data_IF_238612588569
#
_entry.id   IF_238612588569
#
_cell.length_a   1.000
_cell.length_b   1.000
_cell.length_c   1.000
_cell.angle_alpha   90.00
_cell.angle_beta   90.00
_cell.angle_gamma   90.00
#
_symmetry.space_group_name_H-M   'P 1'
#
loop_
_entity.id
_entity.type
_entity.pdbx_description
1 polymer ?
#
# COMPACT_ATOMS: atom_id res chain seq x y z
N UNK A 1 4.39 -26.90 41.46
CA UNK A 1 3.60 -26.52 40.06
C UNK A 1 2.74 -25.47 40.09
N UNK A 2 3.60 -24.40 39.16
CA UNK A 2 2.99 -23.26 39.05
C UNK A 2 1.75 -23.61 37.67
N UNK A 3 0.88 -22.86 37.76
CA UNK A 3 -0.52 -23.01 37.49
C UNK A 3 -0.25 -22.01 36.89
N UNK A 4 -0.45 -22.26 35.93
CA UNK A 4 -0.23 -20.98 34.63
C UNK A 4 -1.31 -20.84 34.18
N UNK A 5 -2.74 -19.88 34.71
CA UNK A 5 -3.33 -19.23 34.53
C UNK A 5 -3.76 -19.12 33.16
N UNK A 6 -4.02 -19.67 31.85
CA UNK A 6 -4.36 -19.38 30.70
C UNK A 6 -5.80 -18.85 30.90
N UNK A 7 -6.05 -18.08 30.58
CA UNK A 7 -6.97 -16.98 30.32
C UNK A 7 -7.40 -17.86 28.81
N UNK A 8 -8.85 -18.41 28.80
CA UNK A 8 -9.08 -19.45 27.73
C UNK A 8 -9.27 -18.02 26.52
N UNK A 9 -7.86 -17.82 25.97
CA UNK A 9 -7.52 -17.01 25.01
C UNK A 9 -8.73 -17.23 23.95
N UNK A 10 -9.93 -16.81 23.98
CA UNK A 10 -11.26 -16.88 22.69
C UNK A 10 -10.18 -16.65 21.65
N UNK A 11 -9.84 -17.76 20.15
CA UNK A 11 -9.32 -17.62 19.26
C UNK A 11 -10.42 -17.18 18.18
N UNK A 12 -9.71 -15.76 17.84
CA UNK A 12 -10.24 -14.58 16.98
C UNK A 12 -10.34 -14.95 15.49
N UNK A 13 -11.26 -14.52 14.50
CA UNK A 13 -11.52 -14.61 13.37
C UNK A 13 -11.33 -13.19 12.68
N UNK A 14 -10.61 -13.48 11.32
CA UNK A 14 -10.64 -12.29 10.68
C UNK A 14 -10.87 -13.03 9.31
N UNK A 15 -11.59 -12.22 8.83
CA UNK A 15 -12.09 -12.27 7.02
C UNK A 15 -11.12 -11.14 6.29
N UNK A 16 -10.26 -12.12 5.56
CA UNK A 16 -8.98 -11.79 4.54
C UNK A 16 -10.09 -12.01 2.93
N UNK A 17 -9.94 -10.48 2.10
CA UNK A 17 -10.18 -10.75 0.97
C UNK A 17 -9.20 -10.38 -0.39
N UNK A 18 -9.29 -12.00 -0.94
CA UNK A 18 -7.87 -12.13 -2.26
C UNK A 18 -8.64 -11.52 -2.96
N UNK A 19 -7.36 -11.06 -4.19
CA UNK A 19 -7.52 -11.23 -5.38
C UNK A 19 -7.37 -10.28 -6.07
N UNK A 20 -7.11 -9.86 -7.52
CA UNK A 20 -5.75 -8.45 -7.98
C UNK A 20 -7.12 -7.39 -8.04
N UNK A 21 -6.21 -6.31 -8.30
CA UNK A 21 -7.02 -5.20 -8.22
C UNK A 21 -7.85 -4.97 -9.96
N UNK A 22 -8.78 -4.75 -9.49
CA UNK A 22 -10.45 -4.77 -10.29
C UNK A 22 -10.72 -6.08 -10.97
N UNK A 23 -10.67 -6.98 -9.83
CA UNK A 23 -11.42 -8.26 -9.81
C UNK A 23 -12.79 -8.44 -9.07
N UNK A 24 -13.22 -7.32 -8.40
CA UNK A 24 -14.55 -7.22 -7.43
C UNK A 24 -14.69 -7.09 -6.21
N UNK A 25 -13.27 -7.63 -5.66
CA UNK A 25 -12.65 -7.41 -4.31
C UNK A 25 -13.44 -5.67 -3.29
N UNK A 26 -13.58 -4.89 -4.35
CA UNK A 26 -14.32 -3.96 -3.18
C UNK A 26 -15.93 -4.09 -3.36
N UNK A 27 -16.71 -4.68 -4.72
CA UNK A 27 -17.75 -5.08 -4.18
C UNK A 27 -17.76 -6.46 -2.86
N UNK A 28 -17.36 -7.34 -3.46
CA UNK A 28 -17.22 -8.16 -2.26
C UNK A 28 -17.19 -7.31 -0.58
N UNK A 29 -16.25 -6.75 -0.75
CA UNK A 29 -15.81 -5.78 0.34
C UNK A 29 -17.00 -5.31 1.17
N UNK A 30 -17.74 -4.75 0.39
CA UNK A 30 -19.18 -4.01 0.30
C UNK A 30 -20.39 -4.72 1.08
N UNK A 31 -20.16 -5.91 0.16
CA UNK A 31 -21.40 -6.75 0.93
C UNK A 31 -20.90 -7.68 1.94
N UNK A 32 -19.95 -7.98 2.00
CA UNK A 32 -19.12 -8.37 3.75
C UNK A 32 -20.07 -7.36 4.92
N UNK A 33 -19.17 -6.02 4.35
CA UNK A 33 -19.61 -5.20 5.53
C UNK A 33 -21.01 -4.98 5.98
N UNK A 34 -22.07 -4.88 4.44
CA UNK A 34 -23.26 -4.68 4.75
C UNK A 34 -24.05 -6.46 5.09
N UNK A 35 -23.37 -7.16 5.18
CA UNK A 35 -24.11 -8.16 5.99
C UNK A 35 -23.41 -8.36 7.31
N UNK A 36 -23.01 -7.32 8.13
CA UNK A 36 -22.52 -7.49 9.28
C UNK A 36 -20.66 -7.76 9.67
N UNK A 37 -20.43 -7.58 8.38
CA UNK A 37 -18.68 -7.91 8.85
C UNK A 37 -18.16 -5.94 9.02
N UNK A 38 -17.05 -6.42 10.25
CA UNK A 38 -16.55 -4.90 11.04
C UNK A 38 -15.32 -4.89 9.69
N UNK A 39 -15.56 -3.12 9.39
CA UNK A 39 -14.43 -2.86 8.52
C UNK A 39 -13.38 -1.95 9.38
N UNK A 40 -12.13 -1.36 9.18
CA UNK A 40 -11.87 -0.40 9.37
C UNK A 40 -12.31 0.68 8.99
N UNK A 41 -11.76 1.69 10.63
CA UNK A 41 -12.67 3.29 10.53
C UNK A 41 -11.97 3.89 9.53
N UNK A 42 -10.59 3.73 9.31
CA UNK A 42 -10.00 4.36 8.63
C UNK A 42 -9.61 3.83 7.00
N UNK A 43 -10.75 4.08 6.01
CA UNK A 43 -10.39 3.67 4.50
C UNK A 43 -9.46 4.53 4.13
N UNK A 44 -8.86 4.47 2.72
CA UNK A 44 -8.95 5.20 1.71
C UNK A 44 -9.76 5.64 1.17
N UNK A 45 -10.18 7.29 1.33
CA UNK A 45 -10.97 7.68 0.32
C UNK A 45 -11.53 7.24 -1.17
N UNK A 46 -12.75 7.32 -1.54
CA UNK A 46 -12.77 7.28 -3.49
C UNK A 46 -12.22 7.86 -3.91
N UNK A 47 -11.94 7.70 -5.47
CA UNK A 47 -10.90 8.76 -6.41
C UNK A 47 -12.08 8.87 -7.50
N UNK A 48 -11.71 10.08 -8.19
CA UNK A 48 -12.15 9.58 -9.54
C UNK A 48 -12.61 8.82 -10.45
N UNK A 49 -11.17 7.64 -10.54
CA UNK A 49 -11.44 6.37 -11.27
C UNK A 49 -12.25 5.68 -10.47
N UNK A 50 -12.60 5.43 -9.34
CA UNK A 50 -13.22 4.61 -8.72
C UNK A 50 -13.93 5.19 -7.64
N UNK A 51 -15.41 5.40 -7.87
CA UNK A 51 -16.39 6.24 -7.57
C UNK A 51 -16.72 5.39 -6.02
N UNK A 52 -16.75 4.76 -6.06
CA UNK A 52 -17.21 3.67 -4.46
C UNK A 52 -16.07 3.44 -4.07
N UNK A 53 -15.90 3.61 -2.86
CA UNK A 53 -14.73 3.67 -1.97
C UNK A 53 -13.86 2.15 -2.26
N UNK A 54 -12.54 2.34 -2.41
CA UNK A 54 -11.60 1.40 -2.51
C UNK A 54 -12.21 0.28 -1.35
N UNK A 55 -12.47 0.45 -0.12
CA UNK A 55 -12.51 -0.67 0.86
C UNK A 55 -11.03 -1.27 0.87
N UNK A 56 -10.09 -0.26 1.20
CA UNK A 56 -8.70 -0.82 1.74
C UNK A 56 -8.42 0.00 3.12
N UNK A 57 -7.63 -0.41 3.76
CA UNK A 57 -7.53 0.06 4.98
C UNK A 57 -6.28 1.04 4.40
N UNK A 58 -6.39 2.60 5.09
CA UNK A 58 -5.41 3.28 4.88
C UNK A 58 -3.89 3.30 5.92
N UNK A 59 -3.70 2.47 7.19
CA UNK A 59 -2.67 2.03 7.63
C UNK A 59 -1.94 1.18 7.08
N UNK A 60 -2.88 -0.17 6.57
CA UNK A 60 -2.39 -0.77 5.35
C UNK A 60 -1.10 -0.67 4.36
N UNK A 61 -2.53 0.65 3.18
CA UNK A 61 -1.87 0.90 2.21
C UNK A 61 -0.58 1.63 2.46
N UNK A 62 -0.09 2.19 3.57
CA UNK A 62 1.03 3.22 3.69
C UNK A 62 2.17 2.12 4.25
N UNK A 63 1.59 1.04 4.89
CA UNK A 63 2.69 -0.02 4.89
C UNK A 63 3.25 -0.87 3.40
N UNK A 64 2.26 -0.74 2.86
CA UNK A 64 2.79 -1.12 1.40
C UNK A 64 3.31 -0.24 0.39
N UNK A 65 3.14 0.99 0.12
CA UNK A 65 3.40 2.06 -0.55
C UNK A 65 4.23 2.89 -0.23
N UNK A 66 4.92 3.11 1.26
CA UNK A 66 5.47 4.02 1.76
C UNK A 66 6.71 2.99 2.48
N UNK A 67 6.55 1.89 2.67
CA UNK A 67 7.74 0.84 3.53
C UNK A 67 7.79 -0.31 2.67
N UNK A 68 7.15 -0.97 2.33
CA UNK A 68 7.85 -2.37 1.83
C UNK A 68 8.11 -1.69 -0.20
N UNK A 69 6.98 -1.49 -0.68
CA UNK A 69 7.34 -1.46 -1.82
C UNK A 69 8.80 -0.28 -2.16
N UNK A 70 8.83 1.03 -1.69
CA UNK A 70 10.17 1.82 -1.81
C UNK A 70 11.07 0.73 -1.20
N UNK A 71 11.48 0.33 0.01
CA UNK A 71 12.81 -0.17 0.41
C UNK A 71 13.09 -2.08 0.12
N UNK A 72 12.17 -2.56 -0.82
CA UNK A 72 12.33 -3.80 -1.64
C UNK A 72 12.54 -3.29 -2.82
N UNK A 73 12.22 -2.27 -3.68
CA UNK A 73 12.81 -1.69 -4.96
C UNK A 73 11.52 -2.28 -6.33
N UNK A 74 10.75 -2.42 -5.08
CA UNK A 74 9.30 -3.04 -6.31
C UNK A 74 7.94 -1.93 -6.43
N UNK A 75 6.84 -2.97 -6.78
CA UNK A 75 5.82 -2.06 -6.52
C UNK A 75 4.36 -2.91 -6.85
N UNK A 76 3.43 -2.53 -6.85
CA UNK A 76 2.53 -3.70 -6.42
C UNK A 76 2.23 -4.18 -7.74
N UNK A 77 2.90 -3.98 -9.00
CA UNK A 77 1.94 -4.89 -10.65
C UNK A 77 3.37 -5.64 -10.76
N UNK A 78 4.17 -5.76 -9.77
CA UNK A 78 5.18 -6.94 -9.84
C UNK A 78 5.23 -7.83 -8.51
N UNK A 79 5.97 -8.94 -9.16
CA UNK A 79 6.41 -10.21 -7.93
C UNK A 79 7.21 -9.39 -6.92
N UNK A 80 6.69 -9.62 -5.83
CA UNK A 80 7.92 -9.13 -4.63
C UNK A 80 9.46 -9.79 -4.85
N UNK A 81 10.54 -8.92 -4.27
CA UNK A 81 11.73 -9.70 -4.61
C UNK A 81 11.90 -10.00 -2.63
N UNK A 82 11.24 -11.41 -2.15
CA UNK A 82 11.12 -11.72 -1.21
C UNK A 82 12.12 -12.10 -0.51
N UNK A 83 13.41 -12.40 -1.68
CA UNK A 83 14.47 -12.37 -0.77
C UNK A 83 15.08 -11.34 -0.33
N UNK A 84 15.32 -9.89 -1.23
CA UNK A 84 15.73 -8.37 -0.79
C UNK A 84 14.66 -8.36 0.67
N UNK A 85 13.77 -8.81 1.20
CA UNK A 85 12.55 -8.64 2.29
C UNK A 85 13.24 -9.63 3.74
N UNK A 86 13.71 -10.94 3.23
CA UNK A 86 14.46 -11.64 4.06
C UNK A 86 15.47 -11.51 4.25
N UNK A 87 16.39 -10.64 3.50
CA UNK A 87 17.79 -10.66 3.92
C UNK A 87 18.02 -9.23 4.56
N UNK A 88 16.95 -8.04 4.47
CA UNK A 88 16.80 -6.97 5.66
C UNK A 88 15.90 -7.67 7.44
N UNK A 89 16.36 -7.97 8.01
CA UNK A 89 15.57 -8.06 8.99
C UNK A 89 14.88 -7.16 10.12
N UNK A 90 15.30 -6.19 9.66
CA UNK A 90 15.26 -4.73 10.33
C UNK A 90 13.61 -4.43 9.74
N UNK A 91 13.94 -4.62 8.41
CA UNK A 91 12.62 -4.24 7.57
C UNK A 91 11.31 -4.87 7.73
N UNK A 92 11.92 -6.36 8.28
CA UNK A 92 10.91 -7.69 8.12
C UNK A 92 10.34 -7.61 9.75
N UNK A 93 11.11 -7.26 10.60
CA UNK A 93 10.72 -7.37 12.21
C UNK A 93 9.95 -5.83 12.14
N UNK A 94 10.27 -4.89 11.36
CA UNK A 94 9.12 -3.67 11.32
C UNK A 94 7.83 -3.78 10.76
N UNK A 95 8.06 -4.31 9.54
CA UNK A 95 6.49 -4.36 9.23
C UNK A 95 5.65 -5.66 9.77
N UNK A 96 6.28 -6.57 10.71
CA UNK A 96 5.95 -7.39 11.14
C UNK A 96 5.09 -7.06 12.33
N UNK A 97 5.70 -6.24 12.96
CA UNK A 97 5.45 -5.45 14.14
C UNK A 97 4.19 -4.23 13.85
N UNK A 98 3.88 -3.88 12.71
CA UNK A 98 2.68 -3.11 12.42
C UNK A 98 1.87 -3.81 11.81
N UNK A 99 1.80 -4.80 10.97
CA UNK A 99 0.97 -5.99 10.56
C UNK A 99 0.16 -6.77 12.28
N UNK A 100 1.24 -7.21 13.22
CA UNK A 100 0.72 -7.61 14.31
C UNK A 100 -0.36 -6.18 15.58
N UNK A 101 0.08 -4.88 15.20
CA UNK A 101 -0.71 -3.92 15.89
C UNK A 101 -2.01 -3.59 14.73
N UNK A 102 -2.29 -3.55 13.41
CA UNK A 102 -2.81 -3.94 12.60
C UNK A 102 -4.10 -4.94 13.30
N UNK A 103 -3.69 -6.10 13.44
CA UNK A 103 -4.86 -7.33 13.77
C UNK A 103 -5.47 -7.22 15.25
N UNK A 104 -4.38 -6.49 15.95
CA UNK A 104 -4.69 -6.95 17.57
C UNK A 104 -5.66 -5.43 17.54
N UNK A 105 -5.35 -4.18 17.33
CA UNK A 105 -6.27 -2.86 17.14
C UNK A 105 -7.61 -3.20 16.89
N UNK A 106 -7.62 -3.77 15.31
CA UNK A 106 -9.13 -3.96 14.52
C UNK A 106 -9.76 -5.16 15.08
N UNK A 107 -9.27 -5.78 15.81
CA UNK A 107 -9.62 -7.24 16.68
C UNK A 107 -9.94 -6.95 17.57
N UNK A 108 -9.99 -5.97 18.54
CA UNK A 108 -10.17 -5.37 19.69
C UNK A 108 -11.37 -4.77 19.35
N UNK A 109 -11.47 -3.81 18.57
CA UNK A 109 -12.39 -2.69 18.24
C UNK A 109 -13.90 -3.07 17.62
N UNK A 110 -13.82 -4.55 16.71
CA UNK A 110 -14.82 -4.84 15.88
C UNK A 110 -15.49 -5.29 16.66
N UNK A 111 -17.06 -4.97 16.75
CA UNK A 111 -18.27 -4.92 16.87
C UNK A 111 -18.91 -6.72 16.42
N UNK A 112 -18.17 -7.19 15.88
CA UNK A 112 -18.11 -8.72 14.86
C UNK A 112 -16.80 -9.08 14.38
N UNK A 113 -16.67 -10.02 13.60
CA UNK A 113 -15.81 -10.57 12.77
C UNK A 113 -15.34 -9.39 11.96
N UNK A 114 -14.03 -8.77 12.33
CA UNK A 114 -13.33 -7.98 11.81
C UNK A 114 -12.41 -8.60 10.37
N UNK A 115 -12.96 -8.08 8.82
CA UNK A 115 -12.46 -8.65 7.79
C UNK A 115 -11.57 -6.79 6.99
N UNK A 116 -10.67 -7.07 6.05
CA UNK A 116 -10.17 -6.66 5.19
C UNK A 116 -9.73 -6.89 3.97
N UNK A 117 -9.16 -6.13 2.98
CA UNK A 117 -8.80 -6.35 1.63
C UNK A 117 -7.26 -5.66 1.42
N UNK A 118 -6.83 -5.86 0.53
CA UNK A 118 -5.40 -5.43 0.07
C UNK A 118 -5.20 -6.03 -0.99
N UNK A 119 -5.28 -5.51 -2.53
CA UNK A 119 -3.91 -6.28 -3.51
C UNK A 119 -3.26 -6.80 -3.18
N UNK A 120 -2.36 -6.29 -2.44
CA UNK A 120 -0.73 -6.40 -2.25
C UNK A 120 -0.97 -7.66 -1.29
N UNK A 121 -1.73 -7.86 -0.36
CA UNK A 121 -2.14 -8.85 0.36
C UNK A 121 -1.41 -10.14 0.30
N UNK A 122 -1.74 -10.89 -0.77
CA UNK A 122 -1.06 -12.04 -1.58
C UNK A 122 0.78 -11.97 -1.72
N UNK A 123 0.99 -10.69 -1.87
CA UNK A 123 2.88 -10.84 -2.48
C UNK A 123 3.56 -11.03 -1.25
N UNK A 124 3.24 -10.64 0.40
CA UNK A 124 3.62 -10.81 1.37
C UNK A 124 2.84 -11.88 2.93
N UNK A 125 1.82 -12.93 2.03
CA UNK A 125 0.87 -13.63 2.90
C UNK A 125 1.72 -14.56 4.36
N UNK A 126 3.06 -14.32 3.80
CA UNK A 126 3.76 -15.60 4.83
C UNK A 126 4.48 -14.85 5.79
N UNK A 127 4.42 -13.24 6.05
CA UNK A 127 4.25 -12.42 7.39
C UNK A 127 2.98 -12.64 7.71
N UNK A 128 2.44 -12.49 7.22
CA UNK A 128 0.69 -12.30 7.84
C UNK A 128 0.48 -13.01 8.21
N UNK A 129 0.61 -14.64 7.77
CA UNK A 129 -0.04 -15.79 8.48
C UNK A 129 1.08 -15.99 10.32
N UNK A 130 2.80 -15.30 9.92
CA UNK A 130 3.88 -15.06 11.01
C UNK A 130 2.36 -14.03 11.86
N UNK A 131 2.20 -13.09 11.69
CA UNK A 131 1.26 -12.28 12.12
C UNK A 131 0.16 -12.33 13.11
N UNK A 132 -0.93 -13.28 11.78
CA UNK A 132 -1.94 -13.91 12.46
C UNK A 132 -1.60 -14.86 13.46
N UNK A 133 -0.22 -15.78 13.87
CA UNK A 133 -0.27 -16.94 14.50
C UNK A 133 0.61 -16.09 15.40
N UNK A 134 0.90 -14.90 15.66
CA UNK A 134 1.63 -14.81 16.78
C UNK A 134 0.67 -13.79 17.58
N UNK A 135 -0.80 -13.73 17.11
CA UNK A 135 -1.80 -12.70 17.80
C UNK A 135 -2.82 -14.23 17.79
N UNK A 136 -3.20 -15.42 17.69
CA UNK A 136 -3.68 -16.09 17.98
C UNK A 136 -5.30 -16.14 17.31
N UNK A 137 -4.74 -15.45 15.65
CA UNK A 137 -5.58 -14.87 15.30
C UNK A 137 -5.89 -16.28 13.77
N UNK A 138 -7.58 -16.81 13.59
CA UNK A 138 -6.96 -17.24 12.33
C UNK A 138 -7.94 -16.39 11.34
N UNK A 139 -7.19 -16.85 10.38
CA UNK A 139 -7.57 -15.99 9.04
C UNK A 139 -8.55 -17.02 7.99
N UNK A 140 -10.06 -16.44 7.58
CA UNK A 140 -10.97 -17.03 6.52
C UNK A 140 -10.64 -16.18 5.05
N UNK A 141 -10.51 -16.93 4.36
CA UNK A 141 -10.02 -16.36 3.24
C UNK A 141 -11.38 -16.68 1.93
N UNK A 142 -11.45 -15.44 1.21
CA UNK A 142 -12.47 -15.24 0.26
C UNK A 142 -11.28 -14.81 -0.62
N UNK A 143 -11.84 -15.37 -1.73
CA UNK A 143 -11.06 -14.42 -3.25
C UNK A 143 -12.40 -14.23 -4.18
N UNK A 144 -11.64 -13.41 -4.77
CA UNK A 144 -12.52 -12.13 -5.49
C UNK A 144 -11.88 -12.61 -6.94
N UNK A 145 -13.15 -13.09 -7.86
CA UNK A 145 -12.22 -13.44 -9.11
C UNK A 145 -13.35 -13.04 -10.59
N UNK A 146 -12.73 -12.73 -11.23
CA UNK A 146 -13.07 -12.24 -12.50
C UNK A 146 -12.07 -12.49 -13.72
N UNK A 147 -13.03 -12.33 -15.31
CA UNK A 147 -12.49 -12.59 -16.00
C UNK A 147 -11.25 -11.76 -16.12
N UNK A 148 -9.71 -12.20 -16.77
CA UNK A 148 -8.42 -11.35 -16.88
C UNK A 148 -8.55 -10.63 -17.63
N UNK A 149 -9.39 -10.62 -18.94
CA UNK A 149 -9.57 -9.85 -20.16
C UNK A 149 -10.52 -8.78 -19.76
N UNK A 150 -11.88 -8.67 -18.84
CA UNK A 150 -12.22 -7.29 -18.04
C UNK A 150 -11.42 -6.71 -17.44
N UNK A 151 -10.97 -7.45 -16.27
CA UNK A 151 -9.77 -6.94 -14.98
C UNK A 151 -8.27 -6.18 -16.12
N UNK A 152 -7.99 -6.73 -17.34
CA UNK A 152 -6.51 -5.98 -17.80
C UNK A 152 -7.46 -4.48 -18.75
N UNK A 153 -8.62 -4.77 -19.37
CA UNK A 153 -9.18 -3.59 -19.63
C UNK A 153 -9.32 -2.14 -18.93
N UNK A 154 -10.51 -3.16 -17.89
CA UNK A 154 -10.53 -1.67 -16.40
C UNK A 154 -9.16 -1.17 -16.31
N UNK A 155 -8.45 -1.54 -15.90
CA UNK A 155 -6.79 -1.13 -15.38
C UNK A 155 -6.32 0.18 -16.10
N UNK A 156 -6.35 -0.79 -17.52
CA UNK A 156 -6.18 0.66 -18.39
C UNK A 156 -6.82 1.48 -18.29
N UNK A 157 -8.33 1.38 -18.14
CA UNK A 157 -9.46 2.96 -18.65
C UNK A 157 -8.91 3.48 -17.04
N UNK A 158 -8.45 2.70 -15.64
CA UNK A 158 -8.61 3.73 -14.75
C UNK A 158 -7.24 4.38 -14.40
N UNK A 159 -6.24 3.45 -14.83
CA UNK A 159 -4.83 3.76 -14.39
C UNK A 159 -4.03 4.05 -15.77
N UNK A 160 -4.36 3.55 -17.10
CA UNK A 160 -3.55 3.86 -18.00
C UNK A 160 -2.16 2.80 -18.08
N UNK A 161 -2.33 1.73 -17.15
CA UNK A 161 -0.98 0.37 -17.78
C UNK A 161 -1.80 0.11 -18.40
N UNK A 162 -0.94 -0.37 -19.86
CA UNK A 162 -1.15 -1.31 -20.66
C UNK A 162 -1.56 -3.10 -20.46
N UNK A 163 -2.29 -3.43 -21.22
CA UNK A 163 -3.19 -4.62 -20.73
C UNK A 163 -2.16 -5.77 -20.38
N UNK A 164 -1.39 -5.84 -20.82
CA UNK A 164 -0.07 -7.23 -20.71
C UNK A 164 0.43 -6.69 -18.87
N UNK A 165 0.56 -5.93 -19.04
CA UNK A 165 0.77 -5.28 -17.51
C UNK A 165 0.01 -5.65 -16.67
N UNK A 166 -1.49 -5.35 -17.04
CA UNK A 166 -2.97 -5.97 -16.30
C UNK A 166 -2.78 -7.52 -16.04
N UNK A 167 -2.63 -8.13 -16.92
CA UNK A 167 -2.63 -9.44 -17.33
C UNK A 167 -1.92 -10.12 -16.43
N UNK A 168 -0.02 -9.88 -16.29
CA UNK A 168 0.91 -9.90 -15.33
C UNK A 168 0.67 -10.01 -13.76
N UNK A 169 -0.02 -9.12 -13.48
CA UNK A 169 -0.71 -8.24 -12.07
C UNK A 169 -1.75 -9.15 -11.48
N UNK A 170 -2.25 -9.51 -12.52
CA UNK A 170 -4.02 -10.91 -12.22
C UNK A 170 -2.78 -12.14 -12.11
N UNK A 171 -2.03 -12.59 -12.83
CA UNK A 171 -1.56 -13.89 -13.01
C UNK A 171 -0.81 -14.12 -11.57
N UNK A 172 0.13 -13.00 -10.73
CA UNK A 172 0.82 -13.01 -9.79
C UNK A 172 0.04 -12.83 -8.69
N UNK A 173 -1.17 -12.33 -8.60
CA UNK A 173 -1.82 -12.23 -7.50
C UNK A 173 -2.47 -13.46 -7.11
N UNK A 174 -2.87 -13.85 -8.06
CA UNK A 174 -3.66 -15.08 -7.63
C UNK A 174 -3.04 -16.55 -7.65
N UNK A 175 -1.87 -16.28 -8.29
CA UNK A 175 -0.76 -17.39 -8.54
C UNK A 175 -0.18 -17.06 -6.72
N UNK A 176 0.06 -16.47 -6.40
CA UNK A 176 0.73 -16.23 -4.89
C UNK A 176 -0.09 -16.26 -3.59
N UNK A 177 -1.21 -15.80 -4.45
CA UNK A 177 -2.73 -15.77 -2.97
C UNK A 177 -3.05 -17.29 -3.17
N UNK A 178 -2.97 -18.68 -3.84
CA UNK A 178 -3.44 -19.57 -3.98
C UNK A 178 -2.30 -20.58 -3.61
N UNK A 179 -1.26 -19.92 -3.91
CA UNK A 179 -0.44 -20.86 -3.60
C UNK A 179 -0.44 -21.07 -2.14
N UNK A 180 0.22 -19.60 -1.05
CA UNK A 180 0.50 -19.71 0.11
C UNK A 180 -0.99 -20.17 1.00
N UNK A 181 -1.94 -19.99 0.36
CA UNK A 181 -3.46 -20.29 0.74
C UNK A 181 -3.62 -21.87 0.57
N UNK A 182 -2.99 -22.44 -0.33
CA UNK A 182 -3.17 -24.05 -0.54
C UNK A 182 -4.85 -24.07 -1.13
N UNK A 183 -5.04 -23.34 -2.04
CA UNK A 183 -6.53 -22.48 -2.20
C UNK A 183 -7.48 -22.87 -1.71
N UNK A 184 -7.18 -22.55 -0.21
CA UNK A 184 -7.97 -22.95 1.09
C UNK A 184 -8.57 -21.60 0.90
N UNK A 185 -9.81 -21.44 0.53
CA UNK A 185 -10.45 -20.04 0.19
C UNK A 185 -12.18 -20.44 -0.10
N UNK A 186 -12.96 -19.10 0.15
CA UNK A 186 -14.00 -18.84 -0.51
C UNK A 186 -14.21 -18.32 -2.16
N UNK A 187 -14.42 -18.99 -3.17
CA UNK A 187 -14.24 -18.20 -4.05
C UNK A 187 -15.76 -17.92 -4.65
N UNK A 188 -15.27 -16.32 -5.15
CA UNK A 188 -16.60 -15.09 -5.34
C UNK A 188 -16.22 -15.11 -6.63
N UNK A 189 -17.09 -15.38 -7.71
CA UNK A 189 -17.06 -14.50 -9.06
C UNK A 189 -17.81 -13.15 -9.14
N UNK A 190 -16.85 -11.98 -9.79
CA UNK A 190 -17.89 -10.61 -10.12
C UNK A 190 -19.47 -10.64 -10.85
N UNK A 191 -19.11 -11.68 -11.50
CA UNK A 191 -20.42 -11.76 -12.50
C UNK A 191 -21.42 -13.04 -11.58
N UNK A 192 -21.25 -13.33 -10.86
CA UNK A 192 -22.05 -14.27 -10.03
C UNK A 192 -23.24 -12.98 -9.08
N UNK A 193 -22.55 -12.42 -8.92
CA UNK A 193 -23.29 -11.19 -8.16
C UNK A 193 -24.41 -10.42 -8.80
N UNK A 194 -24.66 -10.82 -10.09
CA UNK A 194 -25.95 -10.39 -11.31
C UNK A 194 -26.67 -11.36 -11.18
N UNK A 195 -26.35 -12.76 -11.29
CA UNK A 195 -27.32 -13.92 -11.69
C UNK A 195 -27.98 -14.63 -10.07
N UNK A 196 -26.96 -14.48 -8.99
CA UNK A 196 -27.33 -15.39 -7.75
C UNK A 196 -27.20 -14.71 -6.68
N UNK A 197 -26.83 -13.26 -6.44
CA UNK A 197 -26.60 -12.87 -5.42
C UNK A 197 -27.10 -13.60 -4.08
N UNK A 198 -27.90 -13.19 -3.56
CA UNK A 198 -28.65 -13.55 -2.79
C UNK A 198 -27.93 -15.31 -2.13
N UNK A 199 -27.73 -16.17 -3.09
CA UNK A 199 -27.17 -17.21 -2.47
C UNK A 199 -26.06 -17.01 -2.41
N UNK A 200 -25.26 -16.87 -2.86
CA UNK A 200 -23.63 -16.43 -2.85
C UNK A 200 -23.15 -15.83 -1.48
N UNK A 201 -24.37 -14.67 -0.44
CA UNK A 201 -24.18 -13.68 0.46
C UNK A 201 -24.92 -15.12 1.61
N UNK A 202 -25.66 -15.79 1.19
CA UNK A 202 -25.83 -16.90 2.22
C UNK A 202 -24.59 -17.86 2.43
N UNK A 203 -24.31 -17.87 1.39
CA UNK A 203 -23.22 -19.31 1.57
C UNK A 203 -22.12 -18.29 2.11
N UNK A 204 -21.62 -17.27 1.99
CA UNK A 204 -20.29 -16.71 2.70
C UNK A 204 -20.91 -16.09 4.43
N UNK A 205 -21.83 -16.36 4.55
CA UNK A 205 -22.60 -15.85 5.63
C UNK A 205 -22.11 -16.88 7.02
N UNK A 206 -22.50 -18.60 6.17
CA UNK A 206 -22.27 -19.69 6.81
C UNK A 206 -20.60 -19.72 6.82
N UNK A 207 -20.06 -19.83 5.65
CA UNK A 207 -18.59 -19.97 5.72
C UNK A 207 -17.51 -19.23 6.60
N UNK A 208 -18.50 -17.36 6.57
CA UNK A 208 -17.38 -16.93 7.60
C UNK A 208 -18.05 -16.87 9.02
N UNK A 209 -18.98 -17.78 9.19
CA UNK A 209 -19.15 -17.26 10.93
C UNK A 209 -19.92 -15.99 10.99
N UNK A 210 -20.30 -15.32 9.83
CA UNK A 210 -21.32 -13.76 10.04
C UNK A 210 -22.79 -14.14 10.22
N UNK A 211 -22.91 -15.26 9.62
CA UNK A 211 -24.39 -15.62 10.42
C UNK A 211 -24.80 -15.67 11.96
N UNK A 212 -23.81 -15.75 12.92
CA UNK A 212 -24.46 -15.60 14.30
C UNK A 212 -24.58 -14.07 14.25
N UNK A 213 -23.65 -12.75 13.76
CA UNK A 213 -24.30 -11.72 13.92
C UNK A 213 -25.05 -10.93 13.03
N UNK A 214 -25.51 -11.57 11.61
CA UNK A 214 -26.09 -11.29 11.20
C UNK A 214 -27.79 -11.41 11.01
N UNK A 215 -28.99 -10.16 11.60
CA UNK A 215 -30.37 -10.39 12.13
C UNK A 215 -31.48 -10.02 10.73
N UNK A 216 -30.36 -9.40 9.94
CA UNK A 216 -31.47 -8.77 8.45
C UNK A 216 -31.82 -9.86 7.70
N UNK A 217 -32.10 -9.17 6.24
CA UNK A 217 -32.80 -9.65 5.03
C UNK A 217 -31.54 -9.53 3.97
N UNK A 218 -31.31 -10.33 3.62
CA UNK A 218 -30.05 -10.79 2.44
C UNK A 218 -30.39 -9.82 1.48
N UNK A 219 -31.47 -10.41 0.68
CA UNK A 219 -31.92 -9.88 -0.68
C UNK A 219 -32.43 -8.04 -0.04
N UNK A 220 -32.95 -7.43 0.78
CA UNK A 220 -33.27 -6.05 1.10
C UNK A 220 -31.49 -5.47 1.14
N UNK A 221 -30.75 -6.12 1.61
CA UNK A 221 -28.92 -5.36 2.26
C UNK A 221 -28.52 -5.35 0.53
N UNK A 222 -28.55 -6.78 0.09
CA UNK A 222 -27.70 -6.80 -1.19
C UNK A 222 -28.64 -5.87 -2.15
N UNK A 223 -29.23 -5.61 -2.43
CA UNK A 223 -30.06 -4.22 -3.41
C UNK A 223 -29.92 -2.75 -3.35
N UNK A 224 -29.28 -2.65 -1.82
CA UNK A 224 -28.51 -1.35 -2.12
C UNK A 224 -27.18 -1.32 -2.69
N UNK A 225 -26.52 -2.37 -2.92
CA UNK A 225 -25.26 -2.48 -2.57
C UNK A 225 -24.66 -3.02 -4.32
N UNK A 226 -25.95 -3.75 -4.67
CA UNK A 226 -25.04 -4.67 -6.05
C UNK A 226 -26.56 -4.05 -6.82
N UNK A 227 -25.63 -3.04 -7.84
CA UNK A 227 -26.50 -2.15 -8.45
C UNK A 227 -26.53 -2.62 -9.82
N UNK A 228 -27.61 -2.80 -10.52
CA UNK A 228 -27.66 -2.74 -12.36
C UNK A 228 -26.56 -2.35 -12.95
N UNK A 229 -26.25 -1.08 -12.78
CA UNK A 229 -24.92 -0.51 -13.05
C UNK A 229 -23.85 -0.35 -13.14
N UNK A 230 -23.29 -1.73 -12.24
CA UNK A 230 -22.38 -2.24 -11.33
C UNK A 230 -22.18 -3.48 -12.86
N UNK A 231 -23.14 -3.79 -13.20
CA UNK A 231 -22.69 -5.30 -13.91
C UNK A 231 -21.56 -4.44 -15.04
N UNK A 232 -20.49 -4.77 -15.24
CA UNK A 232 -19.19 -4.91 -15.95
C UNK A 232 -19.59 -5.70 -16.67
N UNK A 233 -20.27 -6.67 -16.73
CA UNK A 233 -19.56 -8.18 -17.52
C UNK A 233 -19.54 -8.13 -19.58
N UNK A 234 -20.10 -6.62 -20.13
CA UNK A 234 -19.85 -6.46 -20.96
C UNK A 234 -18.72 -6.76 -21.46
N UNK A 235 -18.50 -7.55 -23.38
CA UNK A 235 -17.18 -7.80 -23.48
C UNK A 235 -16.37 -6.76 -23.94
N UNK A 236 -15.53 -6.65 -23.71
CA UNK A 236 -14.42 -5.40 -23.77
C UNK A 236 -13.71 -6.28 -25.04
N UNK A 237 -12.94 -5.33 -26.19
CA UNK A 237 -12.42 -6.06 -26.93
C UNK A 237 -10.89 -6.79 -27.04
N UNK A 238 -10.11 -6.70 -25.62
CA UNK A 238 -9.08 -7.52 -25.68
C UNK A 238 -9.37 -8.75 -25.55
N UNK A 239 -8.20 -8.94 -26.01
CA UNK A 239 -7.94 -10.66 -25.66
C UNK A 239 -6.91 -10.95 -24.97
N UNK A 240 -7.00 -12.14 -23.92
CA UNK A 240 -5.89 -12.28 -23.13
C UNK A 240 -4.61 -12.72 -23.93
N UNK A 241 -3.84 -12.24 -24.04
CA UNK A 241 -2.53 -12.73 -24.52
C UNK A 241 -1.60 -13.49 -23.67
N UNK A 242 -1.39 -13.64 -22.14
CA UNK A 242 -0.34 -14.41 -21.71
C UNK A 242 -1.22 -16.11 -21.20
N UNK A 243 -0.17 -16.80 -21.73
CA UNK A 243 -0.92 -18.37 -21.63
C UNK A 243 -1.41 -18.68 -20.20
N UNK A 244 -0.74 -18.52 -19.22
CA UNK A 244 -0.27 -18.85 -18.12
C UNK A 244 -1.64 -18.24 -17.26
N UNK A 245 -2.21 -17.23 -17.91
CA UNK A 245 -3.09 -16.26 -17.76
C UNK A 245 -4.40 -17.58 -17.95
N UNK A 246 -4.52 -17.63 -18.98
CA UNK A 246 -5.48 -18.64 -19.79
C UNK A 246 -5.58 -19.97 -19.43
N UNK A 247 -4.71 -20.38 -18.96
CA UNK A 247 -4.23 -21.58 -17.89
C UNK A 247 -5.58 -21.51 -16.65
N UNK A 248 -4.60 -20.66 -15.89
CA UNK A 248 -5.04 -20.67 -14.78
C UNK A 248 -6.81 -19.73 -14.26
N UNK A 249 -6.91 -19.11 -15.51
CA UNK A 249 -8.55 -18.52 -15.58
C UNK A 249 -9.43 -19.98 -15.82
N UNK A 250 -8.94 -21.02 -16.68
CA UNK A 250 -10.10 -22.24 -17.40
C UNK A 250 -10.37 -23.09 -16.46
N UNK A 251 -9.21 -23.14 -15.38
CA UNK A 251 -9.27 -23.56 -14.19
C UNK A 251 -10.37 -22.76 -12.88
N UNK A 252 -10.06 -21.56 -12.59
CA UNK A 252 -10.76 -20.82 -11.93
C UNK A 252 -12.17 -20.61 -12.54
N UNK A 253 -12.57 -20.23 -13.79
CA UNK A 253 -13.87 -20.22 -14.29
C UNK A 253 -14.74 -21.23 -13.75
N UNK A 254 -14.17 -22.49 -13.25
CA UNK A 254 -14.88 -23.60 -12.76
C UNK A 254 -15.29 -24.10 -11.15
N UNK A 255 -14.37 -22.83 -10.52
CA UNK A 255 -14.32 -23.41 -9.24
C UNK A 255 -15.14 -21.58 -8.63
N UNK A 256 -16.13 -22.10 -7.68
CA UNK A 256 -17.29 -21.23 -6.76
C UNK A 256 -17.49 -21.87 -5.29
N UNK A 257 -17.43 -21.27 -4.26
CA UNK A 257 -17.61 -21.51 -2.94
C UNK A 257 -16.00 -21.83 -2.18
N UNK A 258 -16.72 -23.10 -1.62
CA UNK A 258 -15.81 -23.70 -1.29
C UNK A 258 -15.39 -24.43 -1.31
N UNK A 259 -16.20 -25.66 -2.28
CA UNK A 259 -16.07 -26.84 -2.48
C UNK A 259 -16.07 -26.70 -4.13
N UNK A 260 -14.32 -27.37 -4.45
CA UNK A 260 -13.84 -27.08 -6.00
C UNK A 260 -13.02 -28.15 -5.89
N UNK A 261 -12.46 -28.57 -7.07
CA UNK A 261 -11.21 -29.71 -7.08
C UNK A 261 -9.84 -28.70 -6.75
N UNK A 262 -9.96 -28.78 -5.84
CA UNK A 262 -8.52 -28.13 -5.04
C UNK A 262 -7.10 -28.37 -5.55
N UNK A 263 -7.36 -29.83 -6.16
CA UNK A 263 -6.36 -31.15 -6.37
C UNK A 263 -5.74 -30.15 -7.82
N UNK A 264 -6.90 -30.08 -8.69
CA UNK A 264 -6.51 -29.56 -10.14
C UNK A 264 -5.80 -28.08 -9.98
N UNK A 265 -6.92 -27.46 -9.43
CA UNK A 265 -6.25 -25.74 -9.46
C UNK A 265 -4.90 -25.76 -9.23
N UNK A 266 -4.49 -26.48 -7.98
CA UNK A 266 -3.13 -26.18 -7.70
C UNK A 266 -2.36 -26.91 -8.17
N UNK A 267 -2.57 -28.21 -8.96
CA UNK A 267 -1.76 -28.20 -9.93
C UNK A 267 -1.36 -27.00 -10.78
N UNK A 268 -2.20 -26.64 -11.71
CA UNK A 268 -1.76 -25.12 -12.31
C UNK A 268 -1.54 -23.90 -12.20
N UNK A 269 -1.54 -24.13 -10.69
CA UNK A 269 -0.97 -22.57 -9.68
C UNK A 269 0.53 -23.07 -9.85
N UNK A 270 1.22 -24.44 -9.16
CA UNK A 270 2.43 -24.60 -9.63
C UNK A 270 3.07 -24.28 -10.54
N UNK A 271 2.38 -24.89 -11.86
CA UNK A 271 3.41 -24.27 -12.77
C UNK A 271 3.08 -23.44 -13.51
N UNK A 272 2.12 -22.35 -13.07
CA UNK A 272 2.19 -20.85 -13.15
C UNK A 272 3.40 -20.27 -12.29
N UNK A 273 3.82 -20.69 -11.39
CA UNK A 273 4.51 -20.27 -10.41
C UNK A 273 5.96 -20.67 -10.77
N UNK A 274 6.34 -22.17 -10.92
CA UNK A 274 7.68 -22.48 -12.13
C UNK A 274 7.72 -21.66 -13.14
N UNK A 275 6.60 -21.14 -13.97
CA UNK A 275 7.12 -20.57 -15.10
C UNK A 275 7.19 -18.94 -14.53
N UNK A 276 6.50 -18.35 -13.69
CA UNK A 276 7.43 -17.20 -12.98
C UNK A 276 8.61 -16.96 -12.63
N UNK A 277 8.68 -18.51 -12.00
CA UNK A 277 10.36 -18.57 -10.97
C UNK A 277 11.48 -18.79 -12.49
N UNK A 278 10.96 -19.27 -13.58
CA UNK A 278 12.04 -19.37 -14.59
C UNK A 278 12.74 -18.08 -15.07
N UNK A 279 11.92 -16.74 -14.97
CA UNK A 279 11.99 -15.51 -15.46
C UNK A 279 12.62 -14.76 -14.32
N UNK A 280 13.32 -14.81 -12.71
CA UNK A 280 12.56 -14.49 -11.68
C UNK A 280 14.00 -13.62 -12.16
N UNK A 281 15.26 -13.66 -12.46
CA UNK A 281 16.77 -13.07 -12.85
C UNK A 281 16.51 -12.11 -13.69
N UNK A 282 15.50 -11.79 -14.35
CA UNK A 282 14.84 -10.65 -15.37
C UNK A 282 14.14 -9.59 -15.09
N UNK A 283 13.13 -9.70 -14.25
CA UNK A 283 12.20 -9.45 -13.19
C UNK A 283 13.11 -8.36 -12.01
N UNK A 284 13.97 -9.09 -11.36
CA UNK A 284 14.88 -8.87 -10.34
C UNK A 284 16.18 -7.50 -10.52
N UNK A 285 16.07 -8.00 -11.95
CA UNK A 285 17.06 -7.00 -13.00
C UNK A 285 16.08 -5.29 -13.54
N UNK A 286 15.14 -5.76 -13.96
CA UNK A 286 14.31 -4.78 -13.57
C UNK A 286 14.02 -3.93 -12.58
N UNK A 287 13.84 -4.44 -11.36
CA UNK A 287 13.64 -3.81 -10.03
C UNK A 287 14.75 -3.26 -9.69
N UNK A 288 15.68 -3.23 -9.71
CA UNK A 288 16.88 -2.79 -9.57
C UNK A 288 17.07 -1.67 -10.29
N UNK A 289 16.82 -1.78 -11.49
CA UNK A 289 16.72 -0.43 -12.39
C UNK A 289 16.03 0.52 -11.86
N UNK A 290 14.46 -0.04 -11.76
CA UNK A 290 13.63 0.78 -11.17
C UNK A 290 13.78 1.54 -10.11
N UNK A 291 14.53 0.71 -8.94
CA UNK A 291 15.13 1.61 -7.78
C UNK A 291 16.19 2.48 -8.36
N UNK A 292 16.99 2.60 -8.71
CA UNK A 292 17.65 2.94 -9.33
C UNK A 292 17.14 4.25 -9.97
N UNK A 293 16.92 4.49 -10.93
CA UNK A 293 15.81 5.39 -11.58
C UNK A 293 15.02 6.49 -10.48
N UNK A 294 14.51 5.54 -9.73
CA UNK A 294 13.81 6.42 -8.35
C UNK A 294 14.54 7.08 -7.70
N UNK A 295 15.75 6.60 -7.31
CA UNK A 295 16.52 7.22 -6.30
C UNK A 295 17.62 8.55 -7.09
N UNK A 296 17.94 8.22 -9.26
CA UNK A 296 18.10 9.32 -9.56
C UNK A 296 17.23 10.67 -9.54
N UNK A 297 15.97 9.94 -9.92
CA UNK A 297 14.88 11.57 -9.63
C UNK A 297 14.55 12.12 -8.53
N UNK A 298 14.65 11.22 -7.50
CA UNK A 298 14.81 12.10 -6.33
C UNK A 298 16.24 12.70 -5.68
N UNK A 299 17.20 12.94 -6.09
CA UNK A 299 18.47 13.10 -6.65
C UNK A 299 18.45 14.46 -7.47
N UNK A 300 17.62 14.12 -8.35
CA UNK A 300 17.16 15.48 -9.81
C UNK A 300 16.66 16.27 -8.95
N UNK A 301 15.54 15.79 -8.22
CA UNK A 301 14.49 17.28 -7.55
C UNK A 301 15.42 17.72 -6.46
N UNK A 302 15.80 17.31 -5.53
CA UNK A 302 17.12 17.51 -5.03
C UNK A 302 18.00 18.59 -5.21
N UNK A 303 18.61 18.48 -6.89
CA UNK A 303 19.19 19.20 -7.14
C UNK A 303 18.77 20.46 -7.52
N UNK A 304 17.51 20.35 -7.82
CA UNK A 304 16.64 21.11 -9.03
C UNK A 304 16.07 22.69 -8.05
N UNK A 305 15.66 22.00 -6.78
CA UNK A 305 15.49 22.75 -5.31
C UNK A 305 16.33 23.71 -4.82
N UNK A 306 17.76 23.12 -4.76
CA UNK A 306 18.69 23.69 -4.17
C UNK A 306 19.53 24.50 -5.31
N UNK A 307 19.48 24.29 -7.04
CA UNK A 307 19.32 25.17 -8.09
C UNK A 307 18.58 26.69 -7.95
N UNK A 308 17.22 26.21 -7.37
CA UNK A 308 16.49 27.75 -7.59
C UNK A 308 16.51 28.22 -6.23
N UNK A 309 17.43 27.90 -5.19
CA UNK A 309 18.05 29.20 -4.20
C UNK A 309 18.87 29.63 -4.68
N UNK A 310 19.67 29.51 -5.99
CA UNK A 310 20.99 30.20 -6.12
C UNK A 310 20.79 31.92 -6.38
N UNK A 311 19.49 32.32 -7.21
CA UNK A 311 19.85 33.51 -7.36
C UNK A 311 19.03 33.96 -5.93
N UNK A 312 18.37 34.12 -4.86
CA UNK A 312 18.58 34.47 -3.82
C UNK A 312 19.42 34.60 -3.29
N UNK A 313 19.96 33.34 -2.92
CA UNK A 313 21.59 33.34 -2.21
C UNK A 313 22.78 34.24 -2.80
N UNK A 314 22.70 34.38 -4.24
CA UNK A 314 23.49 35.43 -4.97
C UNK A 314 23.10 36.61 -4.30
N UNK A 315 21.67 37.20 -4.34
CA UNK A 315 21.27 38.66 -4.01
C UNK A 315 21.68 39.29 -2.23
N UNK A 316 21.40 37.81 -1.87
CA UNK A 316 21.97 37.92 -0.50
C UNK A 316 23.73 38.52 -0.41
N UNK A 317 24.45 37.61 -0.94
CA UNK A 317 26.29 37.98 -1.02
C UNK A 317 26.14 39.12 -1.66
N UNK A 318 25.46 40.16 -2.39
CA UNK A 318 25.61 41.03 -2.76
C UNK A 318 24.99 42.31 -1.94
N UNK A 319 24.12 42.04 -0.92
CA UNK A 319 23.45 42.93 -0.12
C UNK A 319 24.66 42.59 0.75
N UNK A 320 25.20 42.21 1.68
CA UNK A 320 26.41 41.80 2.57
C UNK A 320 27.45 42.12 2.10
N UNK A 321 27.76 41.97 0.71
CA UNK A 321 29.63 42.67 0.32
C UNK A 321 29.15 44.19 0.06
N UNK A 322 27.89 44.84 -0.07
CA UNK A 322 27.73 46.53 -0.02
C UNK A 322 27.56 46.93 1.09
N UNK A 323 27.16 45.82 2.22
CA UNK A 323 27.37 46.37 4.18
C UNK A 323 28.78 46.40 4.40
N UNK A 324 29.32 45.18 4.12
CA UNK A 324 30.62 45.29 4.24
C UNK A 324 31.65 46.61 3.92
N UNK A 325 31.33 47.09 2.37
CA UNK A 325 31.75 47.95 1.55
C UNK A 325 31.85 49.31 2.79
N UNK A 326 30.24 49.56 2.77
CA UNK A 326 29.94 50.60 4.00
C UNK A 326 30.60 50.50 5.46
N UNK A 327 30.57 49.54 5.83
CA UNK A 327 31.03 49.18 7.37
C UNK A 327 32.75 49.69 7.04
N UNK A 328 33.65 49.18 5.85
CA UNK A 328 34.89 49.46 5.93
C UNK A 328 34.91 51.08 5.60
N UNK A 329 34.22 51.92 4.75
CA UNK A 329 34.27 53.33 4.77
C UNK A 329 33.96 54.01 6.27
N UNK A 330 32.67 53.49 7.00
CA UNK A 330 32.74 54.13 8.32
C UNK A 330 34.34 53.99 9.19
N UNK A 331 34.72 52.59 9.23
CA UNK A 331 36.07 52.73 9.84
C UNK A 331 37.09 53.76 9.10
N UNK A 332 37.61 54.02 7.71
CA UNK A 332 37.59 54.74 7.39
C UNK A 332 37.78 55.94 8.70
N UNK A 333 36.25 56.61 8.32
CA UNK A 333 36.12 57.91 8.82
C UNK A 333 36.12 57.54 10.00
N UNK A 334 36.12 56.81 11.16
CA UNK A 334 36.28 56.35 12.43
C UNK A 334 37.99 57.06 12.39
N UNK A 335 39.08 56.24 11.93
CA UNK A 335 40.27 56.61 11.93
C UNK A 335 40.45 57.87 11.67
N UNK A 336 40.29 58.86 10.92
CA UNK A 336 40.37 60.21 10.33
C UNK A 336 39.85 61.26 11.60
N UNK A 337 38.59 60.90 11.96
CA UNK A 337 38.22 61.47 13.24
C UNK A 337 39.11 61.09 14.57
N UNK A 338 39.61 59.97 14.82
CA UNK A 338 40.30 60.59 15.62
C UNK A 338 42.34 60.63 15.16
N UNK A 339 42.55 60.15 14.00
CA UNK A 339 43.35 61.51 13.67
C UNK A 339 43.62 63.17 13.70
N UNK A 340 42.83 63.67 13.68
CA UNK A 340 41.71 64.75 13.54
C UNK A 340 41.65 65.24 15.45
N UNK A 341 41.06 64.28 15.69
CA UNK A 341 40.87 64.68 17.44
C UNK A 341 42.42 64.38 18.41
N UNK A 342 43.23 63.51 17.79
CA UNK A 342 44.85 63.62 18.44
C UNK A 342 45.43 64.81 18.14
N UNK A 343 45.33 65.20 16.79
CA UNK A 343 45.80 66.42 16.22
C UNK A 343 45.27 68.11 17.39
N UNK A 344 43.77 67.78 17.38
CA UNK A 344 43.39 68.84 17.97
C UNK A 344 43.53 69.15 19.77
N UNK A 345 44.13 67.74 19.94
CA UNK A 345 44.67 67.64 21.57
C UNK A 345 46.00 68.01 21.68
N UNK A 346 46.97 67.74 20.26
CA UNK A 346 48.39 68.54 20.22
C UNK A 346 48.12 69.85 20.11
N UNK A 347 47.32 70.75 19.19
CA UNK A 347 46.92 72.17 19.38
C UNK A 347 46.68 72.68 20.33
N UNK A 348 45.70 72.25 20.92
CA UNK A 348 45.29 72.89 22.70
C UNK A 348 45.53 71.22 23.72
N UNK A 349 46.80 71.23 24.18
CA UNK A 349 46.72 70.59 25.23
C UNK A 349 45.87 70.87 26.36
N UNK A 350 45.05 70.04 27.03
CA UNK A 350 44.30 70.40 28.19
C UNK A 350 45.52 70.95 29.40
N UNK A 351 45.10 72.26 29.57
CA UNK A 351 46.05 72.43 31.00
C UNK A 351 45.89 71.67 31.50
N UNK A 352 47.25 71.17 32.40
CA UNK A 352 47.12 70.59 33.29
C UNK A 352 46.14 71.57 34.54
N UNK A 353 45.09 71.03 35.06
CA UNK A 353 44.42 71.66 35.95
C UNK A 353 45.60 71.68 37.08
N UNK A 354 45.52 72.88 37.46
CA UNK A 354 46.58 72.96 39.15
C UNK A 354 45.88 72.60 40.28
N UNK A 355 45.97 71.56 40.15
CA UNK A 355 46.10 71.22 41.88
C UNK A 355 46.77 71.73 42.61
N UNK A 356 46.76 73.02 42.78
CA UNK A 356 47.77 73.37 44.09
C UNK A 356 46.48 74.63 45.01
N UNK A 357 46.05 74.31 45.60
CA UNK A 357 45.27 74.90 46.98
C UNK A 357 43.60 74.85 46.57
#
# INVERSE_FOLDING_TARGET
>A
MVEINRSEQKTKHVVVVLGSGRSGTSVLMQVLASIGMSISENLVPPRFHNTLSPMEDEDMTNIYFKEIFPKVGSNSLLPLPYENMNCNRSLKDAIFRQLKQIIVKNTNKAKSIWGFKHPATSLILPLWFQAFNSTATVPIFLMAVRNPSTSASSRKKSFGHAEAIGELAWLSNYTEALHHIGADCFIVHYEDWFSEPTKIAKEILSYTGLDQYFTGDVKEVLSQVIKPNLNRSVHEDYQVQNEYVLKLYNVLKDCRGADFDRARLMAVVKECRQAMDGFKGWYLIAQENIARVSTLREQLQTAKEKQAEIPQLQKRIRELERENQRLSEMEKEIIRADEALNHLQELYPQNPTHDRL
#
